data_IF_881521077693
#
_entry.id   IF_881521077693
#
_cell.length_a   1.000
_cell.length_b   1.000
_cell.length_c   1.000
_cell.angle_alpha   90.00
_cell.angle_beta   90.00
_cell.angle_gamma   90.00
#
_symmetry.space_group_name_H-M   'P 1'
#
loop_
_entity.id
_entity.type
_entity.pdbx_description
1 polymer ?
#
# COMPACT_ATOMS: atom_id res chain seq x y z
N UNK A 1 33.21 8.66 2.77
CA UNK A 1 31.72 8.77 2.44
C UNK A 1 31.41 8.40 0.81
N UNK A 2 31.79 6.94 0.64
CA UNK A 2 31.75 6.51 -0.31
C UNK A 2 31.17 5.31 -0.65
N UNK A 3 30.82 4.76 0.31
CA UNK A 3 30.09 3.38 0.12
C UNK A 3 28.98 3.23 -0.09
N UNK A 4 27.98 4.45 -0.79
CA UNK A 4 26.89 4.32 -1.32
C UNK A 4 26.18 4.13 -2.35
N UNK A 5 27.94 4.31 -3.27
CA UNK A 5 27.73 3.97 -4.89
C UNK A 5 27.33 2.42 -5.67
N UNK A 6 27.38 1.50 -4.85
CA UNK A 6 27.13 0.31 -5.30
C UNK A 6 26.30 -0.48 -4.93
N UNK A 7 25.29 0.32 -3.69
CA UNK A 7 24.00 -0.36 -3.15
C UNK A 7 22.71 -0.94 -4.29
N UNK A 8 21.95 -1.56 -4.45
CA UNK A 8 20.88 -1.50 -5.65
C UNK A 8 19.50 -1.14 -4.49
N UNK A 9 19.33 -0.67 -4.31
CA UNK A 9 17.87 -0.11 -3.56
C UNK A 9 16.45 -0.36 -3.38
N UNK A 10 15.84 -1.30 -2.68
CA UNK A 10 14.60 -1.40 -2.87
C UNK A 10 13.66 -1.04 -3.41
N UNK A 11 13.77 0.67 -3.33
CA UNK A 11 12.87 1.90 -4.30
C UNK A 11 13.91 2.92 -4.30
N UNK A 12 13.53 4.02 -5.76
CA UNK A 12 14.45 4.79 -6.25
C UNK A 12 13.35 5.38 -6.78
N UNK A 13 12.92 7.05 -6.22
CA UNK A 13 11.69 7.85 -6.73
C UNK A 13 12.56 7.96 -8.28
N UNK A 14 11.64 8.30 -8.94
CA UNK A 14 11.61 9.03 -10.59
C UNK A 14 11.26 10.42 -10.50
N UNK A 15 12.44 10.84 -9.79
CA UNK A 15 12.90 12.49 -9.65
C UNK A 15 13.06 13.23 -11.23
N UNK A 16 12.89 14.48 -11.38
CA UNK A 16 13.16 14.76 -12.67
C UNK A 16 13.30 16.28 -12.37
N UNK A 17 13.27 16.88 -13.75
CA UNK A 17 13.38 18.73 -13.32
C UNK A 17 12.01 18.74 -12.99
N UNK A 18 11.12 18.62 -13.46
CA UNK A 18 9.53 18.74 -12.98
C UNK A 18 8.94 19.04 -11.46
N UNK A 19 9.74 17.97 -11.37
CA UNK A 19 9.47 18.09 -9.47
C UNK A 19 10.33 18.71 -8.77
N UNK A 20 11.70 19.06 -9.54
CA UNK A 20 12.68 20.11 -8.33
C UNK A 20 12.07 22.05 -8.72
N UNK A 21 11.50 21.95 -10.27
CA UNK A 21 11.06 23.07 -10.56
C UNK A 21 9.65 23.50 -9.47
N UNK A 22 8.88 22.79 -9.61
CA UNK A 22 7.78 22.32 -8.76
C UNK A 22 7.48 22.94 -7.33
N UNK A 23 8.71 21.83 -6.84
CA UNK A 23 8.56 22.36 -5.11
C UNK A 23 9.80 23.91 -5.11
N UNK A 24 10.68 23.86 -5.98
CA UNK A 24 11.64 25.16 -5.94
C UNK A 24 10.53 26.10 -6.03
N UNK A 25 9.25 26.32 -6.89
CA UNK A 25 8.29 27.50 -7.11
C UNK A 25 7.49 27.80 -5.75
N UNK A 26 7.24 26.66 -5.12
CA UNK A 26 6.48 27.04 -3.54
C UNK A 26 7.21 27.20 -2.68
N UNK A 27 9.06 27.13 -2.65
CA UNK A 27 9.73 27.74 -1.89
C UNK A 27 10.06 28.79 -1.65
N UNK A 28 9.83 29.48 -3.12
CA UNK A 28 9.60 30.96 -3.56
C UNK A 28 8.61 31.62 -3.17
N UNK A 29 7.49 31.05 -2.87
CA UNK A 29 5.97 31.71 -2.73
C UNK A 29 5.83 32.41 -1.52
N UNK A 30 4.91 32.85 -0.82
CA UNK A 30 4.28 33.35 0.56
C UNK A 30 3.88 32.18 0.95
N UNK A 31 3.81 31.15 0.84
CA UNK A 31 2.87 29.73 1.30
C UNK A 31 3.63 28.39 1.11
N UNK A 32 3.87 27.76 2.10
CA UNK A 32 4.30 26.69 1.91
C UNK A 32 3.70 25.67 3.12
N UNK A 33 2.90 26.01 3.92
CA UNK A 33 1.86 25.05 4.24
C UNK A 33 0.53 24.86 3.09
N UNK A 34 -0.27 23.96 3.46
CA UNK A 34 -1.73 23.79 3.15
C UNK A 34 -2.29 25.00 2.29
N UNK A 35 -2.23 25.03 0.83
CA UNK A 35 -3.16 26.15 0.48
C UNK A 35 -3.46 25.62 -1.26
N UNK A 36 -3.19 26.22 -2.20
CA UNK A 36 -3.86 26.54 -2.99
C UNK A 36 -3.17 25.15 -3.98
N UNK A 37 -1.88 24.96 -3.80
CA UNK A 37 -1.32 23.29 -4.48
C UNK A 37 -1.96 22.42 -3.91
N UNK A 38 -2.06 22.49 -3.02
CA UNK A 38 -3.01 21.03 -2.11
C UNK A 38 -4.43 20.82 -2.51
N UNK A 39 -5.15 22.14 -3.43
CA UNK A 39 -6.29 21.88 -3.07
C UNK A 39 -6.34 21.71 -5.20
N UNK A 40 -5.29 22.12 -6.19
CA UNK A 40 -4.93 21.46 -7.22
C UNK A 40 -4.60 19.97 -6.85
N UNK A 41 -3.88 19.58 -6.66
CA UNK A 41 -3.26 18.15 -6.19
C UNK A 41 -4.63 17.33 -6.23
N UNK A 42 -5.67 17.46 -5.06
CA UNK A 42 -6.74 17.01 -5.00
C UNK A 42 -7.21 16.94 -5.93
N UNK A 43 -8.18 18.26 -7.07
CA UNK A 43 -8.85 18.22 -8.45
C UNK A 43 -8.19 17.05 -8.90
N UNK A 44 -6.74 17.14 -8.86
CA UNK A 44 -6.14 16.52 -10.06
C UNK A 44 -6.12 15.13 -10.09
N UNK A 45 -5.99 14.48 -8.80
CA UNK A 45 -6.41 13.61 -8.61
C UNK A 45 -7.06 13.18 -8.44
N UNK A 46 -8.54 13.26 -8.39
CA UNK A 46 -9.91 13.06 -8.37
C UNK A 46 -10.20 13.20 -9.66
N UNK A 47 -9.55 13.39 -10.68
CA UNK A 47 -9.60 13.78 -11.88
C UNK A 47 -9.48 12.44 -12.72
N UNK A 48 -8.15 11.93 -11.84
CA UNK A 48 -7.20 10.75 -12.64
C UNK A 48 -7.88 9.24 -12.10
N UNK A 49 -8.67 9.49 -11.39
CA UNK A 49 -9.52 8.08 -10.32
C UNK A 49 -10.80 8.16 -11.40
N UNK A 50 -11.54 9.19 -11.53
CA UNK A 50 -12.80 9.83 -12.05
C UNK A 50 -13.59 9.43 -10.88
N UNK A 51 -13.19 10.28 -9.60
CA UNK A 51 -13.72 10.35 -8.20
C UNK A 51 -14.56 11.49 -8.15
N UNK A 52 -15.58 11.93 -7.71
CA UNK A 52 -15.95 13.28 -7.50
C UNK A 52 -14.93 13.99 -5.95
N UNK A 53 -14.34 14.14 -5.17
CA UNK A 53 -13.91 14.00 -4.37
C UNK A 53 -12.52 13.27 -3.45
N UNK A 54 -11.07 13.95 -3.68
CA UNK A 54 -10.26 13.95 -3.05
C UNK A 54 -10.00 15.04 -2.10
N UNK A 55 -9.22 14.84 -0.91
CA UNK A 55 -8.68 15.34 0.36
C UNK A 55 -7.59 14.43 1.02
N UNK A 56 -6.25 15.55 0.75
CA UNK A 56 -5.00 15.27 0.68
C UNK A 56 -4.46 15.28 2.24
N UNK A 57 -4.21 14.54 2.62
CA UNK A 57 -3.61 14.40 4.34
C UNK A 57 -2.23 14.01 4.40
N UNK A 58 -1.55 13.97 5.60
CA UNK A 58 -0.22 13.86 5.93
C UNK A 58 0.66 12.50 5.95
N UNK A 59 -0.21 11.67 5.96
CA UNK A 59 0.08 9.98 5.43
C UNK A 59 -1.72 9.31 5.28
N UNK A 60 -1.29 8.22 4.66
CA UNK A 60 -2.44 7.19 4.59
C UNK A 60 -3.05 6.86 5.93
N UNK A 61 -1.65 6.59 7.07
CA UNK A 61 -2.69 6.34 8.38
C UNK A 61 -3.40 7.03 9.35
N UNK A 62 -3.22 8.43 8.69
CA UNK A 62 -4.14 9.55 8.92
C UNK A 62 -4.97 9.41 8.04
N UNK A 63 -5.14 9.10 7.28
CA UNK A 63 -6.21 9.30 5.97
C UNK A 63 -7.10 8.01 6.29
N UNK A 64 -6.72 7.26 6.45
CA UNK A 64 -7.64 5.70 7.26
C UNK A 64 -7.89 6.30 8.64
N UNK A 65 -7.68 6.78 9.14
CA UNK A 65 -8.42 7.53 10.70
C UNK A 65 -9.01 8.18 10.70
N UNK A 66 -9.17 9.31 9.65
CA UNK A 66 -9.59 9.82 9.53
C UNK A 66 -11.01 9.40 8.52
N UNK A 67 -10.83 8.72 7.72
CA UNK A 67 -11.74 8.29 7.10
C UNK A 67 -13.38 7.24 8.32
N UNK A 68 -12.49 6.47 9.25
CA UNK A 68 -13.14 6.07 10.18
C UNK A 68 -13.92 6.38 11.25
N UNK A 69 -13.13 7.78 11.17
CA UNK A 69 -14.07 9.06 12.02
C UNK A 69 -15.15 9.67 11.60
N UNK A 70 -14.90 9.31 10.15
CA UNK A 70 -16.26 10.60 9.13
C UNK A 70 -17.02 9.36 8.77
N UNK A 71 -16.88 8.30 9.13
CA UNK A 71 -17.70 7.06 9.19
C UNK A 71 -18.43 6.90 10.74
N UNK A 72 -17.92 7.85 11.48
CA UNK A 72 -18.61 7.57 12.78
C UNK A 72 -18.42 6.25 13.68
N UNK A 73 -17.03 5.65 13.08
CA UNK A 73 -17.00 4.10 13.79
C UNK A 73 -16.43 4.68 15.50
N UNK A 74 -16.31 3.83 16.18
CA UNK A 74 -16.62 3.74 17.83
C UNK A 74 -15.53 3.02 18.65
N UNK A 75 -14.72 3.26 19.41
CA UNK A 75 -14.03 2.38 20.69
C UNK A 75 -15.41 0.99 20.59
N UNK A 76 -14.45 0.00 20.05
CA UNK A 76 -14.92 -0.96 20.42
C UNK A 76 -15.99 -1.51 19.35
N UNK A 77 -16.50 -1.22 17.93
CA UNK A 77 -16.65 -1.07 16.67
C UNK A 77 -15.61 -2.11 15.80
N UNK A 78 -15.76 -2.97 15.15
CA UNK A 78 -15.01 -4.28 14.55
C UNK A 78 -14.81 -3.66 12.93
N UNK A 79 -13.69 -4.01 12.66
CA UNK A 79 -13.58 -3.65 11.15
C UNK A 79 -12.71 -4.69 10.69
N UNK A 80 -12.91 -5.35 10.00
CA UNK A 80 -12.59 -6.88 9.48
C UNK A 80 -11.36 -6.45 8.06
N UNK A 81 -10.11 -7.02 8.42
CA UNK A 81 -9.18 -6.86 7.80
C UNK A 81 -8.55 -7.99 7.09
N UNK A 82 -7.62 -7.84 6.57
CA UNK A 82 -6.45 -9.15 6.07
C UNK A 82 -5.07 -8.92 7.46
N UNK A 83 -4.98 -10.06 7.67
CA UNK A 83 -3.45 -10.29 8.54
C UNK A 83 -2.48 -10.09 7.58
N UNK A 84 -2.79 -9.73 5.84
CA UNK A 84 -1.30 -9.66 5.13
C UNK A 84 -1.22 -8.73 4.64
N UNK A 85 -1.24 -7.21 5.16
CA UNK A 85 -0.83 -5.87 4.57
C UNK A 85 0.16 -5.43 5.84
N UNK A 86 -0.26 -3.79 5.44
CA UNK A 86 0.88 -3.08 5.68
C UNK A 86 -0.06 -2.54 7.13
N UNK A 87 1.04 -2.37 7.88
CA UNK A 87 0.62 -2.12 9.48
C UNK A 87 -0.16 -0.92 9.76
N UNK A 88 -0.11 -0.12 8.88
CA UNK A 88 -1.17 0.86 8.81
C UNK A 88 -2.62 0.61 8.83
N UNK A 89 -2.94 -0.36 8.42
CA UNK A 89 -4.78 -0.33 8.23
C UNK A 89 -4.80 -0.69 9.77
N UNK A 90 -4.06 -1.36 10.37
CA UNK A 90 -4.43 -2.08 11.78
C UNK A 90 -4.16 -1.06 12.76
N UNK A 91 -3.13 0.07 12.77
CA UNK A 91 -2.69 0.86 13.37
C UNK A 91 -3.81 1.89 13.65
N UNK A 92 -4.73 2.24 11.99
CA UNK A 92 -5.45 3.09 11.98
C UNK A 92 -7.12 2.74 12.76
N UNK A 93 -7.05 1.52 12.95
CA UNK A 93 -8.56 0.96 13.37
C UNK A 93 -7.99 0.65 14.87
N UNK A 94 -6.97 0.49 15.35
CA UNK A 94 -6.83 0.45 16.43
C UNK A 94 -6.45 2.18 17.11
N UNK A 95 -5.80 3.19 16.42
CA UNK A 95 -6.05 4.17 16.99
C UNK A 95 -6.88 5.10 17.07
N UNK A 96 -8.35 4.86 16.32
CA UNK A 96 -9.62 5.24 16.41
C UNK A 96 -10.48 4.22 17.43
N UNK A 97 -10.02 3.43 18.90
CA UNK A 97 -10.32 2.64 19.46
C UNK A 97 -11.31 1.40 18.93
N UNK A 98 -11.19 0.92 17.88
CA UNK A 98 -12.35 0.37 16.79
C UNK A 98 -11.12 -1.21 17.17
N UNK A 99 -11.64 -2.35 17.02
CA UNK A 99 -11.01 -3.57 17.31
C UNK A 99 -10.61 -4.10 15.44
N UNK A 100 -9.65 -4.15 15.07
CA UNK A 100 -8.92 -5.04 13.95
C UNK A 100 -9.52 -6.83 13.75
N UNK A 101 -10.46 -6.97 13.60
CA UNK A 101 -10.65 -8.34 13.04
C UNK A 101 -10.14 -9.24 11.79
N UNK A 102 -8.54 -9.68 12.17
CA UNK A 102 -7.99 -10.46 11.17
C UNK A 102 -8.46 -11.22 10.43
N UNK A 103 -8.64 -11.15 9.41
CA UNK A 103 -9.07 -12.90 8.36
C UNK A 103 -7.64 -13.05 7.68
N UNK A 104 -8.12 -14.26 7.06
CA UNK A 104 -6.93 -15.06 6.26
C UNK A 104 -7.09 -14.45 5.00
N UNK A 105 -6.17 -14.84 4.01
CA UNK A 105 -5.71 -14.29 2.83
C UNK A 105 -6.22 -15.36 1.72
N UNK A 106 -5.99 -15.11 0.31
CA UNK A 106 -5.89 -15.79 -0.90
C UNK A 106 -4.62 -16.47 -1.04
N UNK A 107 -4.47 -17.81 -1.24
CA UNK A 107 -2.92 -17.99 -1.80
C UNK A 107 -2.14 -17.11 -2.53
N UNK A 108 -2.81 -16.94 -3.88
CA UNK A 108 -2.41 -16.49 -5.07
C UNK A 108 -2.00 -15.23 -5.03
N UNK A 109 -3.34 -14.69 -4.50
CA UNK A 109 -3.29 -12.81 -5.10
C UNK A 109 -2.85 -12.10 -3.67
N UNK A 110 -2.67 -12.95 -2.35
CA UNK A 110 -2.61 -12.07 -0.67
C UNK A 110 -3.84 -11.67 -0.86
N UNK A 111 -4.60 -11.85 -1.49
CA UNK A 111 -6.11 -10.43 -1.11
C UNK A 111 -6.98 -10.80 -0.25
N UNK A 112 -7.88 -10.07 0.90
CA UNK A 112 -8.39 -10.77 1.75
C UNK A 112 -9.71 -11.75 1.17
N UNK A 113 -9.93 -12.71 1.65
CA UNK A 113 -10.63 -13.49 1.31
C UNK A 113 -12.26 -13.48 1.95
N UNK A 114 -13.00 -13.18 0.88
CA UNK A 114 -14.69 -12.98 0.90
C UNK A 114 -15.05 -13.60 2.39
N UNK A 115 -14.91 -15.18 1.74
CA UNK A 115 -15.79 -16.18 2.38
C UNK A 115 -15.21 -16.12 4.02
N UNK A 116 -13.95 -16.05 4.21
CA UNK A 116 -13.65 -15.31 5.58
C UNK A 116 -13.79 -14.42 6.40
N UNK A 117 -13.94 -12.77 5.75
CA UNK A 117 -14.60 -12.35 6.02
C UNK A 117 -16.15 -12.34 6.61
N UNK A 118 -16.47 -12.95 5.55
CA UNK A 118 -18.04 -13.43 6.16
C UNK A 118 -18.38 -14.49 6.99
N UNK A 119 -17.93 -15.25 7.62
CA UNK A 119 -17.60 -15.93 8.59
C UNK A 119 -16.87 -15.36 9.86
N UNK A 120 -16.82 -14.04 9.89
CA UNK A 120 -16.05 -13.44 11.01
C UNK A 120 -17.04 -11.82 11.45
N UNK A 121 -18.38 -11.89 10.43
CA UNK A 121 -19.66 -10.81 10.48
C UNK A 121 -20.18 -10.74 12.15
N UNK A 122 -20.02 -9.95 12.94
CA UNK A 122 -20.88 -10.00 14.08
C UNK A 122 -21.76 -8.70 14.03
N UNK A 123 -22.58 -8.29 15.07
CA UNK A 123 -23.36 -7.91 15.42
C UNK A 123 -22.36 -5.71 15.63
N UNK A 124 -21.44 -6.13 16.32
CA UNK A 124 -20.35 -5.37 16.23
C UNK A 124 -19.61 -4.83 14.67
N UNK A 125 -19.69 -5.48 14.01
CA UNK A 125 -19.08 -5.23 12.92
C UNK A 125 -19.63 -4.23 11.91
N UNK A 126 -18.60 -3.15 11.75
CA UNK A 126 -18.87 -1.67 10.87
C UNK A 126 -18.72 -1.65 9.65
N UNK A 127 -17.93 -2.25 9.30
CA UNK A 127 -16.46 -2.16 7.82
C UNK A 127 -15.92 -2.95 7.83
N UNK A 128 -15.65 -3.02 6.22
CA UNK A 128 -14.84 -4.29 5.76
C UNK A 128 -13.73 -3.47 5.11
N UNK A 129 -12.25 -3.23 5.59
CA UNK A 129 -11.40 -2.19 5.14
C UNK A 129 -10.38 -3.73 4.48
N UNK A 130 -10.35 -3.59 2.78
CA UNK A 130 -9.78 -4.61 2.40
C UNK A 130 -8.45 -3.62 1.29
N UNK A 131 -7.34 -4.24 1.45
CA UNK A 131 -6.36 -3.58 0.64
C UNK A 131 -5.78 -4.67 -0.62
N UNK A 132 -5.46 -3.67 -1.83
CA UNK A 132 -4.90 -4.06 -2.86
C UNK A 132 -3.32 -4.75 -2.59
N UNK A 133 -2.91 -6.19 -2.12
CA UNK A 133 -1.40 -6.34 -1.66
C UNK A 133 -0.29 -6.33 -2.72
N UNK A 134 0.76 -5.41 -2.37
CA UNK A 134 1.65 -5.16 -3.25
C UNK A 134 0.88 -5.00 -5.03
N UNK A 135 0.00 -4.29 -5.34
CA UNK A 135 -0.47 -3.89 -6.23
C UNK A 135 -1.25 -4.55 -7.20
N UNK A 136 -2.09 -6.09 -6.19
CA UNK A 136 -3.13 -6.84 -7.03
C UNK A 136 -4.01 -6.61 -6.33
N UNK A 137 -5.31 -6.13 -7.48
CA UNK A 137 -6.69 -5.99 -6.83
C UNK A 137 -7.42 -6.63 -6.14
N UNK A 138 -7.53 -6.80 -4.73
CA UNK A 138 -9.04 -7.75 -3.94
C UNK A 138 -9.87 -8.32 -5.39
N UNK A 139 -10.67 -8.78 -4.59
CA UNK A 139 -11.61 -9.53 -5.37
C UNK A 139 -12.76 -8.36 -5.13
N UNK A 140 -13.21 -7.19 -5.55
CA UNK A 140 -13.93 -6.08 -5.03
C UNK A 140 -15.65 -6.40 -5.51
N UNK A 141 -15.74 -7.01 -6.37
CA UNK A 141 -17.05 -7.48 -6.57
C UNK A 141 -17.95 -8.29 -5.42
N UNK A 142 -17.09 -9.08 -4.90
CA UNK A 142 -17.29 -10.17 -3.93
C UNK A 142 -17.34 -9.34 -2.56
N UNK A 143 -16.63 -8.34 -2.17
CA UNK A 143 -16.11 -7.94 -1.16
C UNK A 143 -17.61 -6.79 -1.20
N UNK A 144 -17.64 -6.23 -1.98
CA UNK A 144 -18.79 -5.33 -2.50
C UNK A 144 -19.96 -6.02 -1.99
N UNK A 145 -20.73 -7.17 -2.78
CA UNK A 145 -21.80 -8.08 -1.93
C UNK A 145 -21.85 -8.44 -0.74
N UNK A 146 -21.08 -8.90 -0.36
CA UNK A 146 -20.69 -9.26 1.03
C UNK A 146 -21.37 -7.92 2.50
N UNK A 147 -20.52 -6.51 2.02
CA UNK A 147 -20.55 -5.10 2.50
C UNK A 147 -21.99 -5.09 2.10
N UNK A 148 -22.81 -4.97 0.85
CA UNK A 148 -24.12 -4.25 0.39
C UNK A 148 -25.17 -5.37 1.56
N UNK A 149 -25.05 -6.58 1.38
CA UNK A 149 -26.05 -8.17 2.21
C UNK A 149 -25.94 -7.49 3.46
N UNK A 150 -24.75 -7.19 4.04
CA UNK A 150 -24.93 -6.60 5.78
C UNK A 150 -24.99 -5.56 6.43
N UNK A 151 -24.86 -4.58 5.47
CA UNK A 151 -25.05 -3.18 5.19
C UNK A 151 -23.58 -2.53 6.18
N UNK A 152 -22.55 -2.90 5.82
CA UNK A 152 -21.47 -2.54 6.11
C UNK A 152 -20.80 -1.38 5.34
N UNK A 153 -19.93 -0.93 5.28
CA UNK A 153 -19.34 -0.06 5.04
C UNK A 153 -17.90 -0.81 4.39
N UNK A 154 -17.71 -0.85 2.95
CA UNK A 154 -16.97 -1.19 2.18
C UNK A 154 -15.29 0.37 2.07
N UNK A 155 -14.92 0.02 3.11
CA UNK A 155 -13.46 0.81 2.31
C UNK A 155 -12.40 0.16 1.82
N UNK A 156 -11.41 0.54 0.70
CA UNK A 156 -10.26 0.47 0.06
C UNK A 156 -8.86 0.92 0.42
N UNK A 157 -7.83 0.34 0.94
CA UNK A 157 -6.45 0.69 0.98
C UNK A 157 -6.31 0.33 -0.45
N UNK A 158 -5.90 1.46 -1.37
CA UNK A 158 -5.00 1.54 -2.26
C UNK A 158 -3.28 1.78 -2.53
N UNK A 159 -2.84 1.79 -1.25
CA UNK A 159 -1.59 2.14 -0.59
C UNK A 159 -0.71 1.36 -1.97
N UNK A 160 -0.71 0.66 -2.24
CA UNK A 160 -0.15 -0.44 -3.07
C UNK A 160 0.21 -0.78 -4.55
N UNK A 161 -1.06 0.26 -4.62
CA UNK A 161 -1.59 -0.10 -6.11
C UNK A 161 -1.82 1.24 -6.97
N UNK A 162 -1.70 2.08 -7.43
CA UNK A 162 -2.01 3.27 -8.20
C UNK A 162 -1.90 2.56 -9.53
N UNK A 163 -2.52 2.73 -10.34
CA UNK A 163 -2.58 2.36 -11.75
C UNK A 163 -3.16 1.21 -11.58
N UNK A 164 -3.30 0.10 -11.13
CA UNK A 164 -3.65 -0.72 -11.32
C UNK A 164 -5.25 -1.11 -11.61
N UNK A 165 -5.93 -2.63 -12.15
CA UNK A 165 -7.04 -1.79 -12.86
C UNK A 165 -7.59 -3.50 -12.60
N UNK A 166 -8.95 -3.43 -12.35
CA UNK A 166 -9.49 -4.51 -12.19
C UNK A 166 -11.10 -4.15 -12.75
N UNK A 167 -11.65 -5.02 -13.75
CA UNK A 167 -12.44 -5.25 -14.96
C UNK A 167 -12.90 -3.68 -15.10
N UNK A 168 -12.05 -3.25 -16.03
CA UNK A 168 -11.84 -2.15 -16.51
C UNK A 168 -11.44 -0.70 -16.08
N UNK A 169 -11.68 -0.42 -14.19
CA UNK A 169 -11.67 0.59 -13.75
C UNK A 169 -10.12 0.76 -12.65
N UNK A 170 -10.05 1.62 -12.22
CA UNK A 170 -8.63 2.20 -11.70
C UNK A 170 -9.01 1.59 -10.18
N UNK A 171 -8.00 1.11 -9.47
CA UNK A 171 -7.87 0.85 -7.90
C UNK A 171 -8.57 1.87 -7.48
N UNK A 172 -8.59 2.06 -6.31
CA UNK A 172 -9.07 3.43 -5.58
C UNK A 172 -10.57 4.17 -5.96
N UNK A 173 -11.47 2.84 -7.02
CA UNK A 173 -12.43 3.48 -7.30
C UNK A 173 -13.71 2.28 -6.37
N UNK A 174 -13.37 1.32 -5.57
CA UNK A 174 -14.11 0.18 -5.36
C UNK A 174 -14.87 0.36 -4.11
N UNK A 175 -14.14 1.31 -2.97
CA UNK A 175 -14.71 1.32 -1.71
C UNK A 175 -15.85 2.62 -1.59
N UNK A 176 -16.38 2.70 -0.87
CA UNK A 176 -17.33 3.73 -0.38
C UNK A 176 -16.37 5.39 -0.19
N UNK A 177 -15.13 4.88 0.89
CA UNK A 177 -13.83 5.56 0.83
C UNK A 177 -12.82 4.96 0.47
N UNK A 178 -11.67 5.19 -0.68
CA UNK A 178 -10.34 4.64 -0.58
C UNK A 178 -9.07 5.63 -0.20
N UNK A 179 -8.31 5.18 -0.10
CA UNK A 179 -7.00 5.56 0.66
C UNK A 179 -5.77 5.20 -0.18
N UNK A 180 -4.96 6.29 -0.51
CA UNK A 180 -3.83 5.87 -0.60
C UNK A 180 -2.50 6.95 -0.03
N UNK A 181 -1.45 5.71 -0.24
CA UNK A 181 0.05 6.74 0.24
C UNK A 181 1.25 7.08 -0.62
N UNK A 182 1.58 7.80 -0.43
CA UNK A 182 2.79 8.56 -0.85
C UNK A 182 4.21 8.72 -0.23
N UNK A 183 4.19 7.96 0.16
CA UNK A 183 5.56 7.52 1.17
C UNK A 183 6.46 6.21 0.09
N UNK A 184 7.67 6.37 0.32
CA UNK A 184 8.67 5.30 -0.16
C UNK A 184 7.89 3.89 0.20
N UNK A 185 8.21 2.80 -0.38
CA UNK A 185 8.08 2.64 -1.86
C UNK A 185 7.03 2.59 -2.47
N UNK A 186 6.76 3.16 -3.35
CA UNK A 186 5.93 3.63 -4.25
C UNK A 186 6.29 4.20 -5.75
N UNK A 187 5.34 3.78 -6.86
CA UNK A 187 4.99 5.02 -7.79
C UNK A 187 4.83 5.94 -7.98
N UNK A 188 3.90 6.66 -7.19
CA UNK A 188 4.01 8.23 -6.87
C UNK A 188 4.27 8.68 -5.85
N UNK A 189 5.30 9.30 -5.48
CA UNK A 189 5.47 9.57 -4.16
C UNK A 189 5.55 11.16 -3.98
N UNK A 190 5.38 11.38 -3.04
CA UNK A 190 5.93 13.16 -2.30
C UNK A 190 6.52 13.49 -1.23
N UNK A 191 7.02 12.45 -0.72
CA UNK A 191 8.21 12.36 1.00
C UNK A 191 7.30 11.44 1.79
N UNK A 192 6.61 12.16 2.13
CA UNK A 192 5.52 11.95 2.74
C UNK A 192 3.76 12.37 2.42
N UNK A 193 3.16 11.49 3.09
CA UNK A 193 1.61 12.01 2.40
C UNK A 193 0.85 10.72 2.00
N UNK A 194 -0.40 11.51 1.71
CA UNK A 194 -1.61 10.38 1.41
C UNK A 194 -2.87 11.45 1.13
N UNK A 195 -4.07 10.43 0.34
CA UNK A 195 -4.71 10.88 -0.15
C UNK A 195 -5.99 9.97 0.15
N UNK A 196 -7.31 11.15 0.76
CA UNK A 196 -8.59 9.79 0.73
C UNK A 196 -9.31 10.53 -0.15
N UNK A 197 -10.34 9.38 -1.05
CA UNK A 197 -11.04 9.76 -2.11
C UNK A 197 -12.78 8.63 -1.94
N UNK A 198 -13.69 10.31 -2.42
CA UNK A 198 -15.35 9.21 -1.76
C UNK A 198 -15.88 9.90 -3.24
N UNK A 199 -17.07 9.92 -3.18
CA UNK A 199 -18.23 10.10 -3.94
C UNK A 199 -18.87 10.96 -3.25
N UNK A 200 -18.92 10.65 -2.11
CA UNK A 200 -20.13 11.49 -0.90
C UNK A 200 -19.81 12.87 -0.49
N UNK A 201 -20.56 13.45 -1.17
CA UNK A 201 -20.24 15.37 -0.33
C UNK A 201 -19.94 15.25 1.19
N UNK A 202 -21.28 14.67 2.00
CA UNK A 202 -21.04 14.51 3.29
C UNK A 202 -19.93 13.99 3.95
N UNK A 203 -19.04 12.87 3.16
CA UNK A 203 -17.99 12.25 3.88
C UNK A 203 -16.61 13.30 3.30
N UNK A 204 -16.48 13.64 2.20
CA UNK A 204 -15.54 14.45 1.76
C UNK A 204 -15.45 16.24 3.00
N UNK A 205 -16.43 16.37 2.94
CA UNK A 205 -16.73 17.41 4.11
C UNK A 205 -16.35 16.87 5.62
N UNK A 206 -16.96 15.92 6.06
CA UNK A 206 -16.02 15.37 7.63
C UNK A 206 -14.82 15.54 7.62
N UNK A 207 -14.19 14.54 6.42
CA UNK A 207 -12.58 14.52 6.16
C UNK A 207 -12.06 16.09 6.17
N UNK A 208 -12.25 16.92 5.69
CA UNK A 208 -12.01 18.07 5.24
C UNK A 208 -11.87 18.90 6.85
N UNK A 209 -12.85 18.57 7.41
CA UNK A 209 -13.21 19.13 9.15
C UNK A 209 -12.26 18.31 10.05
N UNK A 210 -12.23 16.91 9.67
CA UNK A 210 -11.51 16.13 10.93
C UNK A 210 -10.07 16.60 10.37
N UNK A 211 -9.47 16.65 8.99
CA UNK A 211 -8.21 17.11 8.80
C UNK A 211 -7.07 18.33 9.43
N UNK A 212 -8.37 19.46 9.26
CA UNK A 212 -8.09 20.31 10.25
C UNK A 212 -7.81 21.59 9.47
N UNK A 213 -7.48 23.01 9.65
CA UNK A 213 -7.74 23.84 9.08
C UNK A 213 -6.98 24.68 8.56
N UNK A 214 -7.17 25.31 7.14
CA UNK A 214 -6.24 26.15 6.46
C UNK A 214 -5.58 27.40 7.13
N UNK A 215 -4.75 28.30 7.38
CA UNK A 215 -4.09 29.10 7.50
C UNK A 215 -5.01 30.51 7.85
N UNK A 216 -5.89 30.67 6.84
CA UNK A 216 -6.87 31.62 6.98
C UNK A 216 -7.75 31.39 7.82
N UNK A 217 -8.11 30.20 8.29
CA UNK A 217 -9.22 30.05 8.90
C UNK A 217 -8.74 30.11 10.61
N UNK A 218 -7.50 29.57 10.89
CA UNK A 218 -6.35 29.34 12.37
C UNK A 218 -7.07 30.51 12.86
N UNK A 219 -7.28 31.26 12.86
CA UNK A 219 -7.59 32.85 13.59
C UNK A 219 -9.43 33.03 13.78
N UNK A 220 -9.50 31.97 13.41
CA UNK A 220 -11.36 32.03 13.72
C UNK A 220 -12.34 30.79 14.19
N UNK A 221 -11.00 30.22 15.05
CA UNK A 221 -11.37 29.32 15.79
C UNK A 221 -12.62 29.00 16.63
N UNK A 222 -13.86 28.69 16.33
CA UNK A 222 -14.72 27.98 17.20
C UNK A 222 -14.60 26.42 17.05
N UNK A 223 -14.20 25.72 18.09
CA UNK A 223 -14.23 24.29 18.50
C UNK A 223 -15.91 23.89 18.56
N UNK A 224 -16.03 23.60 17.49
CA UNK A 224 -17.57 22.29 17.97
C UNK A 224 -17.33 21.56 18.47
N UNK A 225 -18.36 20.49 18.93
CA UNK A 225 -18.57 19.20 19.60
C UNK A 225 -17.82 17.61 19.44
N UNK A 226 -16.64 18.29 18.42
CA UNK A 226 -15.92 17.14 17.77
C UNK A 226 -14.46 17.81 17.55
N UNK A 227 -13.27 17.23 17.91
CA UNK A 227 -12.21 18.13 17.92
C UNK A 227 -11.06 17.29 16.59
N UNK A 228 -10.96 18.47 15.85
CA UNK A 228 -10.29 18.30 14.01
C UNK A 228 -8.70 17.72 14.72
N UNK A 229 -8.30 16.94 13.73
CA UNK A 229 -6.65 16.83 14.02
C UNK A 229 -5.87 17.87 13.16
N UNK A 230 -4.08 17.67 13.30
CA UNK A 230 -3.51 18.26 12.66
C UNK A 230 -3.14 17.34 11.24
N UNK A 231 -3.50 16.86 10.46
CA UNK A 231 -3.73 16.26 9.46
C UNK A 231 -3.09 16.54 7.82
N UNK A 232 -2.79 17.62 8.07
CA UNK A 232 -2.93 18.55 6.77
C UNK A 232 -1.42 17.97 5.32
N UNK A 233 -1.34 18.27 4.57
CA UNK A 233 -0.08 17.57 3.32
C UNK A 233 0.29 18.93 2.91
N UNK A 234 1.40 19.67 3.15
CA UNK A 234 2.02 20.84 2.93
C UNK A 234 2.14 21.26 1.13
N UNK A 235 2.25 22.52 0.82
CA UNK A 235 2.00 22.74 -0.29
C UNK A 235 3.55 21.94 -1.32
N UNK A 236 4.35 22.05 -0.16
CA UNK A 236 6.05 21.22 -0.81
C UNK A 236 5.53 19.94 -0.92
N UNK A 237 5.20 19.07 -0.32
CA UNK A 237 4.69 17.50 -0.63
C UNK A 237 3.41 17.58 -1.74
N UNK A 238 2.73 18.22 -2.08
CA UNK A 238 1.46 18.44 -2.92
C UNK A 238 2.29 19.13 -4.46
N UNK A 239 2.93 19.65 -4.21
CA UNK A 239 3.42 20.07 -5.57
C UNK A 239 4.73 19.09 -6.02
N UNK A 240 5.21 18.02 -5.27
CA UNK A 240 6.26 16.77 -5.67
C UNK A 240 5.14 16.09 -6.49
N UNK A 241 3.70 15.88 -5.76
CA UNK A 241 2.94 14.43 -6.10
C UNK A 241 1.85 14.92 -7.29
N UNK A 242 2.41 16.43 -7.33
CA UNK A 242 1.02 16.85 -8.95
C UNK A 242 2.33 16.57 -9.64
N UNK A 243 3.28 16.86 -9.31
CA UNK A 243 4.70 16.59 -10.89
C UNK A 243 4.51 14.92 -11.15
N UNK A 244 4.42 14.15 -9.96
CA UNK A 244 4.56 12.99 -9.96
C UNK A 244 3.78 12.91 -10.88
N UNK A 245 1.93 12.79 -10.31
CA UNK A 245 0.80 12.47 -11.20
C UNK A 245 0.86 13.14 -13.00
N UNK A 246 1.42 13.98 -12.82
CA UNK A 246 1.49 14.58 -14.28
C UNK A 246 2.21 13.70 -14.80
N UNK A 247 3.16 12.99 -14.47
CA UNK A 247 4.75 12.00 -15.16
C UNK A 247 3.88 10.73 -14.77
N UNK A 248 2.85 9.98 -14.01
CA UNK A 248 2.42 9.36 -13.77
C UNK A 248 2.62 7.63 -15.13
N UNK A 249 2.08 8.28 -15.80
CA UNK A 249 2.46 7.00 -17.09
C UNK A 249 3.30 6.79 -17.34
N UNK A 250 4.21 7.88 -17.68
CA UNK A 250 5.37 7.70 -18.04
C UNK A 250 6.52 6.81 -16.91
N UNK A 251 6.05 6.98 -15.98
CA UNK A 251 6.63 6.69 -14.57
C UNK A 251 6.16 5.09 -14.66
N UNK A 252 5.05 4.81 -14.52
CA UNK A 252 4.14 3.32 -14.83
C UNK A 252 4.81 2.65 -15.70
N UNK A 253 5.12 3.15 -16.72
CA UNK A 253 6.26 2.56 -18.08
C UNK A 253 6.93 2.38 -18.25
N UNK A 254 8.07 2.90 -17.07
CA UNK A 254 9.15 2.24 -17.25
C UNK A 254 9.58 1.47 -16.36
N UNK A 255 8.31 1.48 -15.37
CA UNK A 255 8.58 0.08 -13.77
C UNK A 255 7.58 -1.07 -15.15
N UNK A 256 6.94 -1.29 -15.93
CA UNK A 256 6.62 -2.42 -16.50
C UNK A 256 7.75 -2.56 -17.69
N UNK A 257 8.36 -2.06 -18.04
CA UNK A 257 10.29 -2.59 -18.23
C UNK A 257 10.24 -3.02 -17.54
N UNK A 258 10.94 -2.67 -16.58
CA UNK A 258 11.73 -3.50 -15.30
C UNK A 258 11.42 -4.79 -14.55
N UNK A 259 9.66 -4.80 -14.81
CA UNK A 259 8.89 -5.76 -14.69
C UNK A 259 9.37 -7.18 -16.00
N UNK A 260 9.40 -6.61 -16.85
CA UNK A 260 9.04 -7.40 -18.39
C UNK A 260 10.77 -7.80 -17.89
N UNK A 261 11.56 -7.23 -17.87
CA UNK A 261 12.86 -8.18 -17.59
C UNK A 261 12.96 -9.06 -16.46
N UNK A 262 12.23 -8.76 -15.44
CA UNK A 262 12.28 -9.49 -14.13
C UNK A 262 11.64 -11.06 -15.16
N UNK A 263 10.63 -10.73 -15.20
CA UNK A 263 9.57 -11.65 -15.84
C UNK A 263 10.28 -12.84 -16.81
N UNK A 264 11.50 -11.99 -17.44
CA UNK A 264 11.97 -13.05 -18.84
C UNK A 264 13.65 -13.90 -17.86
N UNK A 265 13.87 -12.97 -16.74
CA UNK A 265 15.08 -14.22 -16.21
C UNK A 265 14.35 -14.82 -15.17
N UNK A 266 13.24 -15.14 -14.62
CA UNK A 266 12.58 -15.83 -13.86
C UNK A 266 11.92 -16.96 -14.48
N UNK A 267 11.31 -17.02 -15.16
CA UNK A 267 10.61 -18.38 -16.17
C UNK A 267 11.28 -19.54 -15.99
N UNK A 268 12.33 -19.54 -16.10
CA UNK A 268 13.29 -20.75 -16.09
C UNK A 268 13.31 -21.46 -14.71
N UNK A 269 12.93 -20.87 -14.08
CA UNK A 269 13.84 -21.23 -12.76
C UNK A 269 12.30 -21.66 -11.59
N UNK A 270 12.86 -22.63 -11.12
CA UNK A 270 11.49 -23.40 -10.00
C UNK A 270 11.75 -22.61 -8.97
N UNK A 271 12.26 -22.16 -8.06
CA UNK A 271 13.02 -21.74 -6.67
C UNK A 271 12.15 -21.23 -6.63
N UNK A 272 11.93 -19.50 -7.39
CA UNK A 272 11.69 -18.54 -7.29
C UNK A 272 10.66 -18.48 -8.17
N UNK A 273 9.37 -17.90 -8.32
CA UNK A 273 7.93 -17.58 -8.48
C UNK A 273 7.64 -15.97 -8.50
N UNK A 274 7.37 -14.99 -9.66
CA UNK A 274 7.02 -14.25 -9.83
C UNK A 274 5.29 -13.61 -9.06
N UNK A 275 4.66 -13.28 -8.39
CA UNK A 275 3.32 -13.13 -8.26
C UNK A 275 2.40 -13.43 -9.11
N UNK A 276 1.57 -13.78 -8.50
CA UNK A 276 0.50 -14.50 -9.84
C UNK A 276 -1.01 -13.15 -9.93
N UNK A 277 -0.95 -13.33 -10.95
CA UNK A 277 -2.06 -12.58 -11.85
C UNK A 277 -3.56 -13.46 -12.28
N UNK A 278 -4.49 -12.83 -11.12
CA UNK A 278 -6.11 -13.33 -11.34
C UNK A 278 -6.51 -13.11 -12.76
N UNK A 279 -7.24 -13.63 -13.41
CA UNK A 279 -7.75 -13.33 -14.51
C UNK A 279 -8.65 -12.51 -14.85
N UNK A 280 -9.46 -12.03 -13.49
CA UNK A 280 -10.24 -10.71 -13.21
C UNK A 280 -9.48 -9.64 -13.43
N UNK A 281 -7.99 -9.42 -13.42
CA UNK A 281 -7.42 -8.25 -13.37
C UNK A 281 -7.39 -7.52 -14.65
N UNK A 282 -7.46 -6.46 -15.43
CA UNK A 282 -6.99 -5.99 -16.24
C UNK A 282 -5.63 -5.60 -16.18
N UNK A 283 -4.96 -5.31 -15.26
CA UNK A 283 -3.81 -4.25 -15.20
C UNK A 283 -3.18 -4.24 -13.84
N UNK A 284 -1.92 -4.82 -13.36
CA UNK A 284 -1.27 -4.20 -12.38
C UNK A 284 0.40 -3.70 -12.37
N UNK A 285 -0.13 -2.78 -11.55
CA UNK A 285 1.38 -2.09 -10.95
C UNK A 285 1.56 -2.63 -10.17
N UNK A 286 2.93 -2.88 -10.07
CA UNK A 286 3.10 -3.50 -8.42
C UNK A 286 4.27 -2.26 -7.68
N UNK A 287 3.97 -2.47 -6.29
CA UNK A 287 4.89 -1.79 -5.68
C UNK A 287 6.06 -2.09 -5.30
N UNK A 288 6.19 -3.16 -5.36
CA UNK A 288 7.76 -3.72 -5.06
C UNK A 288 7.92 -5.35 -6.19
N UNK A 289 8.61 -5.75 -6.74
CA UNK A 289 8.84 -6.94 -7.56
C UNK A 289 8.98 -8.12 -6.21
N UNK A 290 7.47 -8.11 -5.82
CA UNK A 290 7.66 -9.56 -5.16
C UNK A 290 7.63 -11.11 -5.87
N UNK A 291 8.48 -11.90 -5.08
CA UNK A 291 8.65 -12.91 -5.17
C UNK A 291 8.21 -14.60 -4.36
N UNK A 292 7.62 -15.39 -4.66
CA UNK A 292 7.40 -16.61 -3.68
C UNK A 292 8.60 -17.66 -3.72
N UNK A 293 9.01 -18.30 -2.81
CA UNK A 293 10.11 -19.19 -2.82
C UNK A 293 9.32 -20.52 -2.69
N UNK A 294 9.29 -21.53 -3.45
CA UNK A 294 8.51 -22.63 -3.53
C UNK A 294 7.88 -23.65 -2.32
N UNK A 295 7.71 -24.46 -2.21
CA UNK A 295 6.90 -25.02 -0.84
C UNK A 295 7.58 -26.05 0.23
N UNK A 296 8.55 -26.08 -0.69
CA UNK A 296 10.13 -26.46 0.57
C UNK A 296 10.80 -25.44 1.47
N UNK A 297 10.44 -23.98 0.93
CA UNK A 297 11.43 -22.95 1.60
C UNK A 297 10.48 -22.61 2.79
N UNK A 298 11.15 -22.62 4.15
CA UNK A 298 10.77 -22.15 5.31
C UNK A 298 11.22 -20.86 5.77
N UNK A 299 10.26 -20.40 6.42
CA UNK A 299 10.97 -18.73 7.02
C UNK A 299 12.11 -18.14 7.25
N UNK A 300 13.24 -19.71 8.02
CA UNK A 300 14.47 -19.68 7.94
C UNK A 300 15.29 -19.66 6.66
N UNK A 301 15.22 -20.51 5.74
CA UNK A 301 15.85 -20.38 4.26
C UNK A 301 15.30 -19.17 3.51
N UNK A 302 14.10 -18.28 3.81
CA UNK A 302 14.11 -17.24 2.99
C UNK A 302 14.85 -16.21 3.87
N UNK A 303 14.90 -16.23 5.17
CA UNK A 303 15.87 -14.98 5.64
C UNK A 303 16.73 -15.60 4.96
N UNK A 304 17.79 -16.33 4.90
CA UNK A 304 18.94 -16.75 4.63
C UNK A 304 19.35 -15.92 2.98
N UNK A 305 18.19 -16.33 2.65
CA UNK A 305 18.30 -15.84 1.25
C UNK A 305 17.91 -14.17 1.34
N UNK A 306 17.66 -13.53 1.99
CA UNK A 306 17.15 -11.91 2.25
C UNK A 306 19.04 -11.57 2.68
N UNK A 307 19.37 -11.86 3.85
CA UNK A 307 21.22 -11.86 4.06
C UNK A 307 21.69 -11.95 3.03
N UNK A 308 21.39 -13.02 2.15
CA UNK A 308 22.51 -13.11 0.85
C UNK A 308 22.82 -12.46 0.03
N UNK A 309 21.78 -11.88 0.35
CA UNK A 309 21.05 -10.58 -0.97
C UNK A 309 21.79 -9.20 -0.42
N UNK A 310 21.29 -9.22 0.82
CA UNK A 310 21.97 -8.20 1.34
C UNK A 310 23.49 -8.01 1.61
N UNK A 311 24.24 -9.09 1.46
CA UNK A 311 25.69 -9.13 1.47
C UNK A 311 26.15 -8.73 0.43
N UNK A 312 25.24 -9.27 -0.86
CA UNK A 312 25.53 -8.68 -2.17
C UNK A 312 24.95 -7.63 -2.69
N UNK A 313 25.17 -6.38 -2.04
CA UNK A 313 24.52 -5.01 -1.79
C UNK A 313 22.59 -4.80 -2.55
N UNK A 314 22.04 -5.71 -2.90
CA UNK A 314 20.82 -5.67 -3.12
C UNK A 314 19.96 -5.56 -1.61
N UNK A 315 19.18 -4.47 -2.00
CA UNK A 315 18.12 -4.60 -0.46
C UNK A 315 16.70 -5.58 -1.07
N UNK A 316 16.50 -6.26 -0.40
CA UNK A 316 15.40 -7.52 -0.65
C UNK A 316 14.93 -7.72 0.32
N UNK A 317 13.94 -7.16 0.97
CA UNK A 317 13.43 -7.69 2.28
C UNK A 317 12.29 -8.10 2.25
N UNK A 318 12.07 -9.09 3.24
CA UNK A 318 10.94 -9.81 3.57
C UNK A 318 9.65 -8.87 2.88
N UNK A 319 8.73 -9.54 2.47
CA UNK A 319 7.18 -8.83 2.38
C UNK A 319 6.60 -9.59 2.86
N UNK A 320 5.54 -9.04 4.01
CA UNK A 320 5.45 -8.55 5.25
C UNK A 320 5.52 -9.33 6.19
N UNK A 321 5.57 -9.07 7.52
CA UNK A 321 5.13 -9.45 8.57
C UNK A 321 3.57 -9.96 9.29
N UNK A 322 3.39 -10.87 8.95
CA UNK A 322 1.88 -11.38 9.58
C UNK A 322 1.11 -10.37 10.43
N UNK A 323 0.40 -9.39 10.47
CA UNK A 323 -0.34 -8.39 11.73
C UNK A 323 -0.45 -9.53 12.87
N UNK A 324 -1.10 -10.87 12.89
CA UNK A 324 -1.87 -11.31 14.15
C UNK A 324 -0.23 -11.82 14.54
N UNK A 325 0.71 -11.93 14.18
CA UNK A 325 1.90 -12.43 14.88
C UNK A 325 2.77 -11.76 15.64
N UNK A 326 2.27 -10.25 15.05
CA UNK A 326 2.81 -9.01 16.22
C UNK A 326 2.69 -9.18 17.59
N UNK A 327 3.40 -8.26 18.17
CA UNK A 327 3.52 -8.79 19.29
C UNK A 327 2.28 -7.67 19.94
N UNK A 328 1.52 -6.62 19.33
CA UNK A 328 1.06 -5.69 19.54
C UNK A 328 -1.07 -6.64 19.42
N UNK A 329 -0.66 -7.05 18.48
CA UNK A 329 -2.02 -7.81 18.01
C UNK A 329 -2.24 -9.20 18.58
N UNK A 330 -1.20 -9.62 19.14
CA UNK A 330 -1.40 -10.60 19.75
C UNK A 330 -2.57 -10.87 21.12
N UNK A 331 -1.76 -9.67 21.51
CA UNK A 331 -3.42 -9.41 22.47
C UNK A 331 -4.60 -9.01 22.13
N UNK A 332 -5.08 -9.72 21.04
CA UNK A 332 -6.40 -9.97 20.57
C UNK A 332 -6.50 -11.10 20.61
N UNK A 333 -5.76 -12.36 21.25
CA UNK A 333 -5.88 -13.10 21.04
C UNK A 333 -5.48 -14.41 20.27
N UNK A 334 -5.17 -13.46 18.88
CA UNK A 334 -4.47 -14.51 17.94
C UNK A 334 -3.33 -15.41 17.93
N UNK A 335 -3.11 -16.55 17.90
CA UNK A 335 -1.82 -17.01 18.04
C UNK A 335 -1.16 -17.92 16.19
N UNK A 336 0.36 -18.32 16.23
CA UNK A 336 0.73 -18.85 14.98
C UNK A 336 -0.31 -20.27 14.87
N UNK A 337 -0.78 -20.54 13.76
CA UNK A 337 -1.58 -21.32 12.97
C UNK A 337 -3.18 -20.79 13.04
N UNK A 338 -3.49 -20.01 13.29
CA UNK A 338 -4.65 -18.85 13.51
C UNK A 338 -5.22 -19.27 11.93
N UNK A 339 -4.07 -18.53 11.40
CA UNK A 339 -4.43 -17.73 9.77
C UNK A 339 -3.53 -18.37 8.79
N UNK A 340 -3.48 -19.96 9.15
CA UNK A 340 -2.16 -20.34 8.24
C UNK A 340 -1.73 -19.92 6.63
N UNK A 341 -3.15 -19.58 5.67
CA UNK A 341 -2.41 -19.01 4.47
C UNK A 341 -1.57 -17.70 4.66
N UNK A 342 -2.24 -16.74 5.43
CA UNK A 342 -1.31 -15.65 5.53
C UNK A 342 0.43 -16.34 5.91
N UNK A 343 0.09 -17.06 7.32
CA UNK A 343 1.89 -17.43 7.43
C UNK A 343 2.42 -18.18 6.61
N UNK A 344 2.24 -18.65 5.51
CA UNK A 344 2.58 -19.58 4.75
C UNK A 344 2.92 -18.39 3.63
N UNK A 345 2.47 -17.78 3.05
CA UNK A 345 2.73 -17.17 2.17
C UNK A 345 3.55 -16.36 2.56
N UNK A 346 3.31 -15.77 3.70
CA UNK A 346 4.57 -14.29 4.48
C UNK A 346 5.54 -15.28 5.00
N UNK A 347 6.16 -16.73 5.04
CA UNK A 347 7.04 -17.39 4.98
C UNK A 347 8.04 -17.67 4.35
N UNK A 348 7.19 -17.21 2.48
CA UNK A 348 8.27 -17.71 1.52
C UNK A 348 8.29 -16.59 0.92
N UNK A 349 7.57 -15.07 1.08
CA UNK A 349 7.79 -14.23 0.28
C UNK A 349 8.88 -13.33 0.48
N UNK A 350 9.42 -12.58 -0.60
CA UNK A 350 10.27 -11.53 -0.32
C UNK A 350 10.39 -10.22 -1.49
N UNK A 351 10.05 -9.13 -1.16
CA UNK A 351 10.17 -8.07 -2.44
C UNK A 351 11.98 -8.18 -2.96
N UNK A 352 12.27 -7.71 -4.09
CA UNK A 352 13.01 -7.80 -5.12
C UNK A 352 13.17 -5.84 -5.26
N UNK A 353 14.40 -5.20 -5.52
CA UNK A 353 14.53 -3.79 -6.12
C UNK A 353 13.50 -3.98 -6.84
N UNK A 354 12.53 -2.79 -6.78
CA UNK A 354 11.74 -2.37 -7.80
C UNK A 354 11.57 -0.89 -8.59
N UNK A 355 11.87 0.09 -9.36
CA UNK A 355 12.11 1.33 -9.61
C UNK A 355 12.38 1.26 -11.07
N UNK A 356 11.93 2.65 -11.35
CA UNK A 356 11.84 2.83 -12.76
C UNK A 356 13.94 2.95 -13.22
N UNK A 357 14.42 3.65 -12.44
CA UNK A 357 16.03 3.45 -12.86
C UNK A 357 16.67 2.18 -13.30
N UNK A 358 16.30 1.45 -12.98
CA UNK A 358 16.89 -0.13 -12.65
C UNK A 358 17.13 -0.80 -14.55
N UNK A 359 18.75 -0.87 -14.58
CA UNK A 359 18.53 -1.49 -16.35
C UNK A 359 18.90 -3.08 -16.13
N UNK A 360 18.66 -3.64 -17.62
CA UNK A 360 18.69 -4.95 -17.90
C UNK A 360 19.73 -5.68 -17.19
N UNK A 361 20.85 -5.28 -17.16
CA UNK A 361 21.69 -5.91 -16.29
C UNK A 361 21.78 -6.38 -14.30
N UNK A 362 21.68 -4.45 -14.35
CA UNK A 362 20.89 -4.89 -12.93
C UNK A 362 19.80 -5.63 -12.31
N UNK A 363 18.58 -5.83 -13.58
CA UNK A 363 18.09 -7.01 -13.35
C UNK A 363 18.27 -8.59 -13.43
N UNK A 364 19.25 -8.37 -14.35
CA UNK A 364 19.88 -9.79 -14.45
C UNK A 364 20.81 -10.55 -13.10
N UNK A 365 21.66 -9.11 -12.73
CA UNK A 365 21.97 -9.87 -10.99
C UNK A 365 21.61 -10.08 -10.13
N UNK A 366 20.21 -9.03 -9.81
CA UNK A 366 19.56 -9.59 -9.48
C UNK A 366 18.93 -10.57 -9.20
N UNK A 367 18.42 -11.39 -10.16
CA UNK A 367 17.76 -12.37 -10.64
C UNK A 367 18.63 -13.67 -10.39
N UNK A 368 19.88 -13.77 -10.59
CA UNK A 368 21.08 -14.46 -10.67
C UNK A 368 21.41 -14.45 -9.46
N UNK A 369 21.43 -13.90 -8.64
CA UNK A 369 22.03 -14.00 -6.91
C UNK A 369 20.82 -14.17 -6.38
N UNK A 370 19.31 -13.93 -6.12
CA UNK A 370 18.48 -14.87 -5.55
C UNK A 370 18.82 -16.11 -6.00
N UNK A 371 18.69 -16.57 -7.36
CA UNK A 371 18.70 -17.78 -7.86
C UNK A 371 19.88 -18.63 -7.18
N UNK A 372 20.88 -17.93 -6.90
CA UNK A 372 22.58 -18.95 -6.75
C UNK A 372 21.68 -19.19 -5.04
N UNK A 373 21.75 -18.14 -4.15
CA UNK A 373 21.23 -18.24 -2.74
C UNK A 373 20.21 -19.40 -2.57
N UNK A 374 18.66 -19.04 -3.50
CA UNK A 374 17.72 -19.94 -3.18
C UNK A 374 18.33 -21.46 -3.89
N UNK A 375 19.25 -22.18 -4.29
CA UNK A 375 19.85 -23.34 -4.80
C UNK A 375 20.57 -23.64 -3.61
N UNK A 376 21.60 -22.59 -3.01
CA UNK A 376 22.13 -22.88 -1.79
C UNK A 376 21.46 -23.33 -0.52
N UNK A 377 20.56 -22.95 -0.39
CA UNK A 377 19.61 -22.87 0.86
C UNK A 377 18.97 -23.91 0.12
N UNK A 378 18.15 -24.67 -0.62
CA UNK A 378 17.71 -25.61 -1.23
C UNK A 378 18.52 -27.24 -0.93
N UNK A 379 19.62 -26.72 -1.50
CA UNK A 379 20.46 -27.95 -2.05
C UNK A 379 20.86 -28.28 -0.24
N UNK A 380 20.94 -27.79 0.88
CA UNK A 380 20.98 -27.90 2.32
C UNK A 380 19.25 -28.36 2.54
N UNK A 381 18.75 -28.40 2.30
CA UNK A 381 17.18 -29.08 2.74
C UNK A 381 16.41 -30.22 1.83
N UNK A 382 17.51 -30.88 0.88
CA UNK A 382 17.75 -31.89 0.47
C UNK A 382 18.41 -33.29 0.80
N UNK A 383 19.06 -32.76 1.94
CA UNK A 383 19.77 -33.79 2.77
C UNK A 383 19.42 -34.24 3.54
N UNK A 384 18.52 -33.82 3.96
CA UNK A 384 17.49 -34.39 5.31
C UNK A 384 16.62 -34.93 5.11
#
# INVERSE_FOLDING_TARGET
MDDDEDWIALSDPDISMAELDAVTNVLKSARISAGEVVDTFENDFAEYLGRRYAVAVSSATQGLMLALRALGIRPGDEIITSAYAWYQIAHAITLVGAVPVLVDIDYWSGALLTDKAAAKITPNTRAILAGNPNGHPADWNALRALASRHGLVLLEDSTEAIGSRYQGKLVGTFGDMSVFDFSQPAALVCGEGGMVVTDDPVLASELRYFRGRVMDERFSISIASRVPHQAMMSDMSAALGLAQLERLDEILARRKRVESWYLAYIQSFEGIKPAYIAPEVDEIHWMTFLVHLGTRFTRSARNQIVDDLLTAHIEAPAYCNPLHLQYFYGSLGYRKGDLPVTEKVADRALALPFHGHLDEDTVAFIVQTAKDSSVNVGAGAAIY
#
